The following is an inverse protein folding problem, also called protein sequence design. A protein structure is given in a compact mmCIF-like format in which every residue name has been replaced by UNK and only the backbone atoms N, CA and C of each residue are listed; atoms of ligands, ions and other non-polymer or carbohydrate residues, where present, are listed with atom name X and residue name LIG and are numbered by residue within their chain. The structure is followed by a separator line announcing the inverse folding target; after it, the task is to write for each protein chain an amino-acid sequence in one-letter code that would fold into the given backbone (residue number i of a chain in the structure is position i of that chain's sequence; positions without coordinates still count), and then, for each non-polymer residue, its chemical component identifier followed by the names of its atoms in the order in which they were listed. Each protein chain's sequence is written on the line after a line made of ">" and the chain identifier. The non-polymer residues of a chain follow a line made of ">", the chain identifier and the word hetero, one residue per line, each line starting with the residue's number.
data_IF_511805686569
#
_entry.id   IF_511805686569
#
_cell.length_a   1.000
_cell.length_b   1.000
_cell.length_c   1.000
_cell.angle_alpha   90.00
_cell.angle_beta   90.00
_cell.angle_gamma   90.00
#
_symmetry.space_group_name_H-M   'P 1'
#
loop_
_entity.id
_entity.type
_entity.pdbx_description
1 polymer ?
#
# COMPACT_ATOMS: atom_id res chain seq x y z
N UNK A 1 32.46 -17.42 -7.27
CA UNK A 1 32.07 -16.03 -7.33
C UNK A 1 31.37 -15.43 -6.54
N UNK A 2 31.80 -14.86 -5.59
CA UNK A 2 31.00 -13.79 -4.38
C UNK A 2 30.45 -12.54 -4.89
N UNK A 3 29.65 -12.25 -4.78
CA UNK A 3 28.20 -10.75 -5.58
C UNK A 3 29.25 -9.85 -4.26
N UNK A 4 29.53 -8.47 -4.99
CA UNK A 4 30.18 -7.74 -4.25
C UNK A 4 28.97 -7.30 -2.80
N UNK A 5 29.83 -6.74 -2.13
CA UNK A 5 29.10 -6.57 -0.60
C UNK A 5 27.68 -5.03 -1.16
N UNK A 6 28.20 -4.32 -1.98
CA UNK A 6 27.58 -3.09 -2.20
C UNK A 6 25.91 -3.99 -2.72
N UNK A 7 26.10 -4.88 -4.06
CA UNK A 7 25.18 -5.83 -4.35
C UNK A 7 23.78 -6.55 -3.48
N UNK A 8 24.58 -7.07 -2.28
CA UNK A 8 23.96 -7.60 -1.28
C UNK A 8 23.14 -6.87 0.07
N UNK A 9 23.97 -5.79 -0.42
CA UNK A 9 22.70 -4.26 0.95
C UNK A 9 21.70 -3.74 -0.09
N UNK A 10 21.67 -3.48 -1.32
CA UNK A 10 20.94 -3.26 -2.19
C UNK A 10 19.60 -4.26 -1.97
N UNK A 11 20.02 -5.42 -2.48
CA UNK A 11 19.05 -6.75 -2.22
C UNK A 11 18.23 -6.40 -1.05
N UNK A 12 19.04 -6.14 0.21
CA UNK A 12 18.50 -5.97 1.27
C UNK A 12 17.33 -5.50 2.05
N UNK A 13 17.71 -4.01 1.29
CA UNK A 13 17.05 -2.97 1.54
C UNK A 13 15.94 -2.57 0.72
N UNK A 14 15.33 -2.89 -1.02
CA UNK A 14 14.01 -3.34 -1.40
C UNK A 14 13.96 -4.34 -0.83
N UNK A 15 14.21 -5.18 0.18
CA UNK A 15 13.77 -6.17 1.02
C UNK A 15 13.10 -6.10 2.33
N UNK A 16 13.70 -5.00 2.59
CA UNK A 16 13.28 -4.17 4.07
C UNK A 16 12.16 -3.04 3.71
N UNK A 17 11.96 -2.76 2.17
CA UNK A 17 11.50 -1.55 2.16
C UNK A 17 9.62 -2.14 2.08
N UNK A 18 9.81 -3.49 1.26
CA UNK A 18 8.51 -4.24 1.26
C UNK A 18 8.34 -4.84 2.03
N UNK A 19 8.53 -4.98 2.84
CA UNK A 19 8.55 -5.86 4.44
C UNK A 19 7.99 -5.14 5.39
N UNK A 20 8.26 -3.68 5.12
CA UNK A 20 7.63 -2.46 5.96
C UNK A 20 6.35 -2.13 5.87
N UNK A 21 5.83 -1.74 4.15
CA UNK A 21 5.01 -1.66 3.75
C UNK A 21 3.89 -2.60 3.63
N UNK A 22 4.06 -4.05 3.69
CA UNK A 22 3.47 -5.33 4.05
C UNK A 22 3.13 -5.12 5.76
N UNK A 23 4.01 -5.04 5.98
CA UNK A 23 3.74 -4.72 8.07
C UNK A 23 2.45 -3.60 8.07
N UNK A 24 3.25 -2.63 7.52
CA UNK A 24 2.12 -1.29 7.86
C UNK A 24 0.65 -1.69 6.84
N UNK A 25 0.23 -1.95 5.81
CA UNK A 25 -1.00 -2.61 5.55
C UNK A 25 -1.46 -3.25 6.40
N UNK A 26 -0.64 -4.62 6.97
CA UNK A 26 -1.50 -5.54 7.84
C UNK A 26 -1.99 -4.89 9.32
N UNK A 27 -1.34 -3.81 9.59
CA UNK A 27 -1.61 -3.22 10.56
C UNK A 27 -3.09 -2.49 10.19
N UNK A 28 -3.18 -1.16 9.22
CA UNK A 28 -3.99 -0.58 8.81
C UNK A 28 -5.39 -1.67 8.74
N UNK A 29 -4.95 -2.48 7.98
CA UNK A 29 -6.31 -3.79 8.00
C UNK A 29 -7.12 -4.08 8.86
N UNK A 30 -6.01 -4.53 10.23
CA UNK A 30 -6.43 -4.85 11.42
C UNK A 30 -6.97 -3.48 12.32
N UNK A 31 -6.49 -2.69 12.03
CA UNK A 31 -7.16 -1.41 12.72
C UNK A 31 -8.01 -1.00 12.29
N UNK A 32 -8.50 -1.38 11.36
CA UNK A 32 -9.95 -0.87 10.17
C UNK A 32 -10.84 -1.54 11.16
N UNK A 33 -10.71 -3.07 12.06
CA UNK A 33 -11.73 -3.66 12.39
C UNK A 33 -11.47 -3.76 13.80
N UNK A 34 -11.01 -2.19 14.67
CA UNK A 34 -10.85 -2.16 16.52
C UNK A 34 -11.79 -1.51 16.34
N UNK A 35 -12.85 -1.24 17.09
CA UNK A 35 -13.87 -0.32 17.79
C UNK A 35 -13.36 0.76 18.79
N UNK A 36 -13.13 2.24 18.36
CA UNK A 36 -12.35 2.88 19.20
C UNK A 36 -11.25 3.79 18.24
N UNK A 37 -10.56 2.73 17.87
CA UNK A 37 -9.68 2.89 16.49
C UNK A 37 -10.29 3.46 15.57
N UNK A 38 -11.29 2.71 14.92
CA UNK A 38 -12.30 3.16 14.16
C UNK A 38 -13.19 3.69 14.58
N UNK A 39 -13.69 5.18 14.58
CA UNK A 39 -14.77 5.58 14.69
C UNK A 39 -16.07 5.49 14.20
N UNK A 40 -17.04 6.10 14.53
CA UNK A 40 -18.06 5.38 14.04
C UNK A 40 -18.27 3.74 13.51
N UNK A 41 -18.08 2.89 14.53
CA UNK A 41 -17.59 1.61 14.14
C UNK A 41 -19.02 0.69 13.72
N UNK A 42 -19.99 1.36 13.97
CA UNK A 42 -21.71 0.85 13.76
C UNK A 42 -22.29 1.16 12.42
N UNK A 43 -21.36 2.27 12.06
CA UNK A 43 -21.68 2.69 10.27
C UNK A 43 -20.60 1.69 9.25
N UNK A 44 -20.27 0.57 9.96
CA UNK A 44 -19.23 0.16 9.11
C UNK A 44 -20.14 -0.83 7.87
N UNK A 45 -19.53 -0.77 6.61
CA UNK A 45 -20.55 -1.27 5.36
C UNK A 45 -19.50 -2.32 4.91
N UNK A 46 -20.23 -3.46 4.16
CA UNK A 46 -19.18 -3.93 2.99
C UNK A 46 -18.23 -3.75 2.42
N UNK A 47 -18.95 -2.87 1.49
CA UNK A 47 -18.63 -1.73 0.50
C UNK A 47 -19.53 -1.31 -0.36
N UNK A 48 -19.32 0.28 0.11
CA UNK A 48 -20.22 1.43 -0.35
C UNK A 48 -19.39 2.53 0.30
N UNK A 49 -19.82 3.95 -0.89
CA UNK A 49 -19.97 5.38 -0.15
C UNK A 49 -20.84 5.63 1.39
N UNK A 50 -21.44 4.80 1.80
CA UNK A 50 -22.18 5.34 2.83
C UNK A 50 -21.72 4.21 4.12
N UNK A 51 -20.25 3.71 3.92
CA UNK A 51 -19.58 3.44 5.32
C UNK A 51 -19.11 4.62 5.32
N UNK A 52 -19.81 4.88 6.92
CA UNK A 52 -19.68 5.94 7.97
C UNK A 52 -18.67 5.98 8.76
N UNK A 53 -18.08 4.86 8.13
CA UNK A 53 -16.51 4.45 9.71
C UNK A 53 -15.54 4.87 9.10
N UNK A 54 -14.64 5.61 9.85
CA UNK A 54 -13.60 6.39 9.66
C UNK A 54 -11.63 5.57 10.50
N UNK A 55 -11.31 5.17 10.28
CA UNK A 55 -9.89 4.89 10.70
C UNK A 55 -9.01 6.11 11.43
N UNK A 56 -8.88 6.25 12.72
CA UNK A 56 -8.49 7.40 13.31
C UNK A 56 -9.67 8.63 13.21
N UNK A 57 -10.99 8.60 13.09
CA UNK A 57 -11.37 9.57 12.55
C UNK A 57 -11.08 10.60 11.31
N UNK A 58 -10.06 10.00 10.17
CA UNK A 58 -9.58 10.85 9.00
C UNK A 58 -9.84 9.66 7.89
N UNK A 59 -9.78 8.61 7.69
CA UNK A 59 -9.55 7.52 6.57
C UNK A 59 -11.03 6.91 6.58
N UNK A 60 -11.50 7.20 5.45
CA UNK A 60 -13.21 6.31 4.95
C UNK A 60 -12.58 4.43 4.98
N UNK A 61 -13.31 3.84 5.97
CA UNK A 61 -12.92 2.35 5.36
C UNK A 61 -14.16 1.42 5.63
N UNK A 62 -14.04 0.66 4.89
CA UNK A 62 -15.11 -0.46 4.69
C UNK A 62 -14.39 -1.76 5.05
N UNK A 63 -15.31 -2.97 5.34
CA UNK A 63 -14.99 -3.83 5.07
C UNK A 63 -13.96 -4.68 4.18
N UNK A 64 -14.42 -4.64 2.98
CA UNK A 64 -13.90 -4.84 1.84
C UNK A 64 -12.11 -4.14 1.79
N UNK A 65 -12.57 -2.39 1.97
CA UNK A 65 -11.66 -1.62 2.59
C UNK A 65 -10.45 -2.49 3.39
N UNK A 66 -10.64 -2.89 4.58
CA UNK A 66 -9.69 -3.08 5.26
C UNK A 66 -9.42 -4.87 5.06
N UNK A 67 -10.30 -5.80 4.74
CA UNK A 67 -9.44 -7.00 4.07
C UNK A 67 -8.68 -6.79 2.66
N UNK A 68 -9.10 -5.89 1.89
CA UNK A 68 -8.02 -5.43 1.03
C UNK A 68 -6.57 -5.05 1.44
N UNK A 69 -6.55 -4.32 2.52
CA UNK A 69 -5.51 -4.02 3.00
C UNK A 69 -4.36 -5.13 3.61
N UNK A 70 -5.21 -5.91 4.40
CA UNK A 70 -4.47 -7.48 4.71
C UNK A 70 -3.97 -8.48 3.72
N UNK A 71 -4.95 -8.40 2.72
CA UNK A 71 -4.36 -9.22 1.72
C UNK A 71 -3.05 -8.76 0.91
N UNK A 72 -3.11 -7.32 0.71
CA UNK A 72 -1.84 -6.48 0.18
C UNK A 72 -0.62 -6.29 0.90
N UNK A 73 -0.90 -6.66 3.11
CA UNK A 73 -0.08 -7.02 3.79
C UNK A 73 0.94 -7.64 3.69
N UNK A 74 0.15 -9.27 3.50
CA UNK A 74 0.31 -10.53 3.11
C UNK A 74 1.18 -10.47 1.92
N UNK A 75 0.91 -10.12 0.53
CA UNK A 75 1.29 -10.09 -0.41
C UNK A 75 2.68 -9.37 -0.07
N UNK A 76 2.56 -8.10 0.93
CA UNK A 76 4.35 -7.54 0.82
C UNK A 76 4.92 -8.72 1.77
N UNK A 77 4.63 -9.25 2.51
CA UNK A 77 5.59 -9.95 3.39
C UNK A 77 6.14 -11.17 2.55
N UNK A 78 5.47 -11.55 1.95
CA UNK A 78 5.72 -13.07 1.36
C UNK A 78 7.14 -12.67 -0.06
N UNK A 79 6.36 -11.52 -0.76
CA UNK A 79 6.79 -11.57 -2.13
C UNK A 79 8.52 -10.28 -1.64
N UNK A 80 9.03 -10.13 0.15
CA UNK A 80 9.76 -9.76 0.71
C UNK A 80 10.98 -10.75 0.53
N UNK A 81 10.66 -11.62 0.68
CA UNK A 81 11.37 -12.73 0.68
C UNK A 81 12.44 -13.08 -0.24
N UNK A 82 12.02 -12.53 -1.66
CA UNK A 82 13.42 -11.87 -2.55
C UNK A 82 13.18 -10.89 -3.07
N UNK A 83 14.65 -10.36 -3.22
CA UNK A 83 14.64 -8.69 -4.32
C UNK A 83 13.64 -8.67 -5.03
N UNK A 84 13.57 -9.72 -6.26
CA UNK A 84 12.64 -9.77 -7.44
C UNK A 84 11.12 -9.46 -7.00
N UNK A 85 10.86 -10.23 -6.06
CA UNK A 85 9.47 -9.95 -5.28
C UNK A 85 9.46 -8.81 -4.64
N UNK A 86 10.28 -8.49 -4.02
CA UNK A 86 10.10 -7.13 -3.19
C UNK A 86 10.23 -5.50 -4.26
N UNK A 87 10.61 -6.00 -5.05
CA UNK A 87 11.02 -4.94 -6.24
C UNK A 87 9.70 -4.64 -7.26
N UNK A 88 8.86 -5.95 -7.42
CA UNK A 88 7.60 -5.93 -8.16
C UNK A 88 7.09 -5.55 -7.10
N UNK A 89 6.36 -6.12 -6.11
CA UNK A 89 5.30 -5.50 -4.94
C UNK A 89 5.36 -4.02 -4.89
N UNK A 90 6.27 -3.28 -4.72
CA UNK A 90 6.60 -2.26 -4.26
C UNK A 90 6.55 -1.13 -5.64
N UNK A 91 6.73 -1.61 -7.03
CA UNK A 91 6.44 -1.35 -8.25
C UNK A 91 5.04 -1.19 -8.45
N UNK A 92 4.45 -2.44 -8.32
CA UNK A 92 2.99 -2.46 -9.20
C UNK A 92 2.37 -2.04 -7.94
N UNK A 93 2.28 -2.39 -7.10
CA UNK A 93 2.03 -1.91 -5.89
C UNK A 93 1.72 -0.54 -5.78
N UNK A 94 3.23 0.41 -6.07
CA UNK A 94 2.49 1.71 -5.66
C UNK A 94 1.88 2.27 -6.98
N UNK A 95 1.77 1.35 -8.47
CA UNK A 95 1.19 1.63 -9.80
C UNK A 95 -0.13 1.69 -9.21
N UNK A 96 -0.78 0.63 -8.71
CA UNK A 96 -2.06 1.09 -7.95
C UNK A 96 -2.50 1.71 -7.33
N UNK A 97 -1.88 1.86 -6.28
CA UNK A 97 -2.33 3.23 -5.51
C UNK A 97 -2.03 4.63 -6.22
N UNK A 98 -1.44 4.97 -7.38
CA UNK A 98 -1.70 6.02 -8.14
C UNK A 98 -2.79 5.91 -9.02
N UNK A 99 -3.51 4.46 -9.37
CA UNK A 99 -4.92 4.24 -10.05
C UNK A 99 -5.50 4.75 -9.04
N UNK A 100 -5.73 4.18 -7.72
CA UNK A 100 -6.85 4.71 -6.59
C UNK A 100 -6.81 6.21 -6.56
N UNK A 101 -5.99 7.25 -6.37
CA UNK A 101 -5.48 8.32 -6.51
C UNK A 101 -6.50 8.80 -7.40
N UNK A 102 -6.40 8.45 -8.52
CA UNK A 102 -6.86 8.84 -10.02
C UNK A 102 -8.74 8.53 -10.05
N UNK A 103 -8.58 7.45 -9.48
CA UNK A 103 -10.34 6.96 -9.26
C UNK A 103 -10.83 7.92 -8.25
N UNK A 104 -10.47 8.02 -6.95
CA UNK A 104 -11.06 8.83 -6.05
C UNK A 104 -11.19 10.44 -6.87
N UNK A 105 -10.25 10.50 -7.29
CA UNK A 105 -10.20 12.34 -8.21
C UNK A 105 -10.95 12.03 -8.65
N UNK A 106 -11.54 11.30 -9.64
CA UNK A 106 -12.64 11.15 -10.84
C UNK A 106 -13.46 10.27 -10.65
N UNK A 107 -14.24 10.03 -9.04
CA UNK A 107 -15.36 9.97 -8.83
C UNK A 107 -15.57 10.49 -7.55
N UNK A 108 -17.12 11.05 -7.51
CA UNK A 108 -17.78 12.12 -6.56
C UNK A 108 -17.85 11.20 -5.35
N UNK A 109 -17.28 11.42 -3.90
CA UNK A 109 -17.20 10.86 -2.48
C UNK A 109 -18.81 10.42 -2.17
N UNK A 110 -19.44 11.22 -2.51
CA UNK A 110 -21.06 10.73 -2.45
C UNK A 110 -21.62 9.84 -3.80
N UNK A 111 -20.88 9.30 -4.67
CA UNK A 111 -21.22 8.41 -5.61
C UNK A 111 -21.29 7.21 -5.09
N UNK A 112 -22.47 6.08 -5.86
CA UNK A 112 -22.28 4.68 -5.75
C UNK A 112 -21.60 4.00 -6.14
N UNK A 113 -20.79 4.71 -7.56
CA UNK A 113 -19.06 4.41 -7.92
C UNK A 113 -17.95 4.56 -6.80
N UNK A 114 -18.09 4.95 -5.64
CA UNK A 114 -17.37 4.89 -4.72
C UNK A 114 -17.37 4.31 -3.69
N UNK A 115 -17.66 2.31 -4.51
CA UNK A 115 -17.56 1.25 -3.53
C UNK A 115 -16.56 1.12 -3.03
N UNK A 116 -15.24 1.19 -3.25
CA UNK A 116 -13.93 1.37 -2.22
C UNK A 116 -14.38 2.75 -1.75
N UNK A 117 -14.81 2.66 -0.35
CA UNK A 117 -14.80 4.16 0.22
C UNK A 117 -13.62 4.91 0.19
N UNK A 118 -13.62 6.14 -0.92
CA UNK A 118 -12.27 7.28 -0.41
C UNK A 118 -13.26 8.59 -0.32
N UNK A 119 -11.93 9.13 1.20
CA UNK A 119 -12.75 10.65 1.06
C UNK A 119 -11.47 11.56 0.94
N UNK A 120 -11.08 12.43 1.08
CA UNK A 120 -10.20 13.10 0.25
C UNK A 120 -8.33 13.48 0.92
N UNK A 121 -8.64 12.73 2.72
CA UNK A 121 -7.57 12.32 2.98
C UNK A 121 -7.15 10.72 2.99
N UNK A 122 -7.91 9.97 2.05
CA UNK A 122 -7.36 8.87 1.48
C UNK A 122 -6.68 8.66 -0.19
N UNK A 123 -7.49 9.62 -0.56
CA UNK A 123 -6.68 10.28 -1.98
C UNK A 123 -5.45 10.36 -1.76
N UNK A 124 -4.81 11.73 -0.27
CA UNK A 124 -3.66 12.03 -0.89
C UNK A 124 -2.71 11.45 -0.37
N UNK A 125 -3.58 10.05 0.62
CA UNK A 125 -2.73 9.25 1.26
C UNK A 125 -2.09 8.17 0.23
N UNK A 126 -3.12 7.62 -0.74
CA UNK A 126 -2.79 6.51 -1.65
C UNK A 126 -1.77 7.73 -3.20
N UNK A 127 -1.97 8.36 -2.74
CA UNK A 127 -0.41 9.52 -4.00
C UNK A 127 0.27 9.42 -3.34
N UNK A 128 0.72 9.91 -1.68
CA UNK A 128 1.72 9.46 -0.95
C UNK A 128 2.61 8.56 -1.35
N UNK A 129 1.46 6.88 -0.56
CA UNK A 129 2.14 5.54 -0.86
C UNK A 129 2.50 5.41 -2.32
N UNK A 130 1.80 5.80 -3.09
CA UNK A 130 1.95 5.13 -4.48
C UNK A 130 3.53 5.67 -5.28
N UNK A 131 3.67 7.10 -4.62
CA UNK A 131 5.10 7.79 -5.30
C UNK A 131 6.14 7.35 -4.32
N UNK A 132 5.84 7.14 -3.05
CA UNK A 132 7.17 6.71 -2.35
C UNK A 132 7.20 4.96 -2.45
N UNK A 133 6.32 4.33 -2.81
CA UNK A 133 6.71 2.51 -3.59
C UNK A 133 7.30 2.77 -4.64
N UNK A 134 7.09 3.11 -5.58
CA UNK A 134 7.80 3.06 -6.91
C UNK A 134 8.86 4.16 -6.55
N UNK A 135 9.28 4.98 -6.17
CA UNK A 135 10.43 6.19 -5.74
C UNK A 135 11.29 4.88 -5.35
N UNK A 136 10.78 4.06 -3.92
CA UNK A 136 11.91 3.36 -3.13
C UNK A 136 12.13 2.26 -4.34
N UNK A 137 11.12 1.71 -4.92
CA UNK A 137 11.43 0.44 -6.02
C UNK A 137 12.73 1.12 -6.73
N UNK A 138 12.65 2.06 -7.69
CA UNK A 138 13.53 2.60 -8.65
C UNK A 138 15.07 2.96 -8.06
N UNK A 139 14.87 3.64 -6.72
CA UNK A 139 16.16 4.16 -6.35
C UNK A 139 17.20 2.78 -5.57
N UNK A 140 16.49 1.74 -4.85
CA UNK A 140 16.70 0.73 -4.67
C UNK A 140 16.97 -0.47 -5.31
N UNK A 141 15.88 -0.71 -6.32
CA UNK A 141 16.27 -1.75 -7.87
C UNK A 141 17.45 -1.40 -8.64
N UNK A 142 17.46 -0.04 -9.40
CA UNK A 142 18.15 0.29 -10.04
C UNK A 142 20.05 -0.03 -9.96
N UNK A 143 20.49 -0.01 -8.25
CA UNK A 143 21.72 -0.45 -7.61
C UNK A 143 22.54 -1.89 -7.94
N UNK A 144 21.53 -2.51 -8.43
CA UNK A 144 21.80 -3.97 -8.55
C UNK A 144 21.76 -4.15 -9.97
N UNK A 145 21.33 -3.47 -11.29
CA UNK A 145 22.05 -3.41 -12.81
C UNK A 145 23.11 -2.52 -12.88
N UNK A 146 23.77 -1.53 -12.49
CA UNK A 146 24.76 -0.91 -13.26
C UNK A 146 26.39 -1.82 -13.28
N UNK A 147 26.70 -2.62 -12.33
CA UNK A 147 27.86 -3.19 -12.47
C UNK A 147 28.22 -4.31 -13.37
N UNK A 148 27.35 -4.51 -14.11
CA UNK A 148 27.26 -6.15 -15.03
C UNK A 148 27.89 -5.40 -16.46
N UNK A 149 28.38 -4.47 -16.74
CA UNK A 149 28.95 -3.53 -18.21
C UNK A 149 30.26 -3.05 -17.96
N UNK A 150 31.30 -3.78 -17.88
CA UNK A 150 32.36 -3.56 -17.75
C UNK A 150 33.24 -4.53 -18.15
#
# INVERSE_FOLDING_TARGET
>A
MTRPASHRAARARVQQAALLFGLVFLVVGVLGFVPGITTDYGSLEFASQDSGAELFGLFQVSILHNLVHLVYGLAGLTLAGTAAGAYSYLLVGGAVYLVLWVYGLSVGHDSDANFVPLNTADDWLHFALGIAMIGLALALGRRGTRTGAR
#
